data_IF_384231004112
#
_entry.id   IF_384231004112
#
_cell.length_a   1.000
_cell.length_b   1.000
_cell.length_c   1.000
_cell.angle_alpha   90.00
_cell.angle_beta   90.00
_cell.angle_gamma   90.00
#
_symmetry.space_group_name_H-M   'P 1'
#
loop_
_entity.id
_entity.type
_entity.pdbx_description
1 polymer ?
#
# COMPACT_ATOMS: atom_id res chain seq x y z
N UNK A 1 -13.31 19.35 21.20
CA UNK A 1 -12.83 19.96 20.72
C UNK A 1 -11.68 18.95 19.61
N UNK A 2 -12.09 18.98 18.35
CA UNK A 2 -11.48 17.91 17.58
C UNK A 2 -9.90 18.23 16.97
N UNK A 3 -9.54 17.06 16.44
CA UNK A 3 -7.88 16.65 16.22
C UNK A 3 -7.26 18.08 15.13
N UNK A 4 -8.95 18.43 14.28
CA UNK A 4 -8.21 19.72 13.40
C UNK A 4 -8.24 20.86 13.99
N UNK A 5 -9.32 21.32 15.25
CA UNK A 5 -9.65 22.49 15.87
C UNK A 5 -7.98 22.28 16.82
N UNK A 6 -7.28 21.19 16.95
CA UNK A 6 -6.29 21.07 18.01
C UNK A 6 -5.16 21.57 17.24
N UNK A 7 -4.73 20.98 15.77
CA UNK A 7 -4.10 21.43 15.42
C UNK A 7 -3.73 22.97 14.59
N UNK A 8 -4.83 23.30 14.30
CA UNK A 8 -4.80 24.57 14.03
C UNK A 8 -4.70 25.37 15.57
N UNK A 9 -5.24 25.24 16.46
CA UNK A 9 -4.73 25.92 17.83
C UNK A 9 -2.84 26.16 17.91
N UNK A 10 -2.55 24.58 17.44
CA UNK A 10 -1.03 25.09 18.06
C UNK A 10 -0.30 25.54 17.00
N UNK A 11 -0.51 26.13 15.73
CA UNK A 11 -0.13 26.64 14.42
C UNK A 11 -0.40 27.71 14.86
N UNK A 12 -0.78 28.32 15.54
CA UNK A 12 -1.02 29.83 15.68
C UNK A 12 0.20 30.31 16.94
N UNK A 13 0.48 29.01 17.44
CA UNK A 13 1.71 29.57 18.14
C UNK A 13 3.09 28.97 18.04
N UNK A 14 3.46 28.64 16.06
CA UNK A 14 4.19 28.85 15.82
C UNK A 14 5.16 29.58 15.22
N UNK A 15 6.36 30.51 14.93
CA UNK A 15 7.27 31.34 14.18
C UNK A 15 6.89 30.92 12.74
N UNK A 16 6.64 32.08 12.11
CA UNK A 16 6.53 31.46 10.30
C UNK A 16 7.53 30.24 9.89
N UNK A 17 8.82 30.56 10.05
CA UNK A 17 9.51 29.40 10.21
C UNK A 17 9.48 27.79 10.30
N UNK A 18 8.83 27.71 11.74
CA UNK A 18 8.29 26.34 12.18
C UNK A 18 6.94 25.95 11.69
N UNK A 19 6.20 27.21 10.89
CA UNK A 19 5.01 26.70 10.36
C UNK A 19 4.98 26.47 9.08
N UNK A 20 6.21 27.01 8.50
CA UNK A 20 6.35 26.41 7.48
C UNK A 20 7.09 25.21 7.06
N UNK A 21 7.70 24.33 7.84
CA UNK A 21 7.91 22.93 8.34
C UNK A 21 6.77 22.57 8.59
N UNK A 22 5.73 23.10 9.70
CA UNK A 22 4.89 21.91 9.46
C UNK A 22 3.90 21.83 8.46
N UNK A 23 3.86 22.94 7.76
CA UNK A 23 2.83 22.63 6.63
C UNK A 23 3.62 21.36 5.37
N UNK A 24 4.95 21.73 5.04
CA UNK A 24 5.73 20.68 4.44
C UNK A 24 5.52 19.10 4.73
N UNK A 25 5.58 19.13 6.15
CA UNK A 25 5.63 17.78 7.30
C UNK A 25 3.80 17.13 6.62
N UNK A 26 2.99 18.34 6.74
CA UNK A 26 1.41 18.03 6.33
C UNK A 26 1.27 17.25 4.96
N UNK A 27 1.67 18.27 4.29
CA UNK A 27 1.93 17.55 2.87
C UNK A 27 2.47 16.38 2.38
N UNK A 28 3.33 16.10 2.97
CA UNK A 28 4.29 14.94 2.95
C UNK A 28 3.40 13.52 3.32
N UNK A 29 3.00 13.79 4.74
CA UNK A 29 1.59 13.00 5.34
C UNK A 29 0.60 13.11 3.93
N UNK A 30 0.50 13.66 3.51
CA UNK A 30 -0.94 13.98 2.47
C UNK A 30 -0.24 12.86 1.35
N UNK A 31 0.47 13.22 0.93
CA UNK A 31 1.59 12.23 -0.69
C UNK A 31 1.12 10.49 0.21
N UNK A 32 2.25 10.52 1.12
CA UNK A 32 2.42 9.58 1.67
C UNK A 32 0.76 8.57 2.02
N UNK A 33 0.03 9.34 2.61
CA UNK A 33 -1.51 8.75 3.11
C UNK A 33 -2.54 9.09 1.71
N UNK A 34 -2.33 9.72 1.03
CA UNK A 34 -3.30 9.89 -0.16
C UNK A 34 -3.29 8.33 -0.50
N UNK A 35 -5.01 8.34 -0.89
CA UNK A 35 -5.30 7.16 -1.53
C UNK A 35 -4.41 7.03 -2.24
N UNK A 36 -3.85 5.96 -2.85
CA UNK A 36 -2.75 6.02 -4.29
C UNK A 36 -3.58 6.36 -5.40
N UNK A 37 -3.24 6.99 -6.12
CA UNK A 37 -4.54 7.37 -6.95
C UNK A 37 -4.66 5.98 -8.11
N UNK A 38 -5.81 5.41 -7.73
CA UNK A 38 -5.97 4.22 -7.98
C UNK A 38 -5.96 4.93 -9.37
N UNK A 39 -5.28 4.26 -10.67
CA UNK A 39 -5.39 4.52 -11.88
C UNK A 39 -6.50 3.53 -11.88
N UNK A 40 -7.90 3.54 -12.39
CA UNK A 40 -9.60 3.83 -12.63
C UNK A 40 -8.91 2.33 -12.68
N UNK A 41 -9.47 1.47 -11.80
CA UNK A 41 -9.35 0.11 -11.91
C UNK A 41 -10.69 -0.25 -12.12
N UNK A 42 -11.09 0.01 -13.50
CA UNK A 42 -12.49 -0.44 -14.05
C UNK A 42 -12.67 -1.75 -13.07
N UNK A 43 -13.50 -1.91 -12.06
CA UNK A 43 -13.99 -2.81 -10.77
C UNK A 43 -14.10 -3.95 -12.01
N UNK A 44 -13.63 -4.34 -13.27
CA UNK A 44 -14.25 -5.62 -13.66
C UNK A 44 -13.34 -5.71 -14.50
N UNK A 45 -12.18 -5.61 -14.61
CA UNK A 45 -10.84 -5.67 -15.59
C UNK A 45 -10.18 -6.67 -15.12
N UNK A 46 -10.50 -8.36 -15.25
CA UNK A 46 -9.85 -9.45 -15.28
C UNK A 46 -8.57 -9.31 -15.71
N UNK A 47 -8.55 -8.77 -17.21
CA UNK A 47 -7.60 -8.87 -18.31
C UNK A 47 -6.26 -7.97 -17.57
N UNK A 48 -6.81 -6.82 -17.54
CA UNK A 48 -5.66 -5.77 -16.66
C UNK A 48 -4.94 -6.55 -15.52
N UNK A 49 -5.94 -7.08 -14.24
CA UNK A 49 -5.32 -7.92 -13.58
C UNK A 49 -4.51 -9.06 -13.47
N UNK A 50 -4.78 -9.63 -14.68
CA UNK A 50 -4.02 -10.71 -15.40
C UNK A 50 -2.68 -10.03 -15.64
N UNK A 51 -2.92 -9.18 -16.67
CA UNK A 51 -1.50 -8.55 -17.22
C UNK A 51 -0.66 -8.72 -16.18
N UNK A 52 -1.42 -7.78 -14.99
CA UNK A 52 -0.30 -7.13 -13.81
C UNK A 52 0.33 -8.59 -13.29
N UNK A 53 -0.67 -9.45 -13.27
CA UNK A 53 0.22 -10.74 -12.10
C UNK A 53 1.10 -11.71 -13.29
N UNK A 54 0.92 -11.60 -14.26
CA UNK A 54 1.50 -12.84 -15.32
C UNK A 54 3.37 -11.73 -15.58
N UNK A 55 2.94 -10.15 -15.03
CA UNK A 55 4.71 -9.53 -15.15
C UNK A 55 5.19 -10.04 -14.34
N UNK A 56 4.44 -10.71 -12.84
CA UNK A 56 4.71 -10.15 -11.58
C UNK A 56 5.61 -11.18 -11.06
N UNK A 57 6.08 -12.27 -11.64
CA UNK A 57 6.99 -13.33 -10.86
C UNK A 57 8.41 -12.44 -11.12
N UNK A 58 8.90 -11.76 -10.03
CA UNK A 58 10.72 -11.72 -9.52
C UNK A 58 11.37 -12.14 -10.52
N UNK A 59 12.56 -11.97 -10.68
CA UNK A 59 13.53 -12.58 -10.87
C UNK A 59 14.03 -13.68 -10.10
N UNK A 60 13.86 -13.69 -8.86
CA UNK A 60 14.11 -14.57 -7.83
C UNK A 60 13.03 -15.75 -7.79
N UNK A 61 12.23 -15.67 -8.52
CA UNK A 61 11.40 -17.02 -9.00
C UNK A 61 11.81 -17.88 -9.84
N UNK A 62 11.95 -18.93 -9.17
CA UNK A 62 12.73 -20.27 -10.06
C UNK A 62 12.26 -20.33 -11.46
N UNK A 63 13.04 -20.16 -12.32
CA UNK A 63 12.63 -20.55 -13.54
C UNK A 63 12.06 -22.32 -14.17
N UNK A 64 13.02 -22.59 -13.12
CA UNK A 64 13.33 -24.04 -13.08
C UNK A 64 12.47 -24.88 -11.50
N UNK A 65 11.29 -25.48 -11.65
CA UNK A 65 10.08 -25.88 -11.26
C UNK A 65 10.04 -27.46 -11.49
N UNK A 66 10.97 -28.53 -10.87
CA UNK A 66 10.39 -29.65 -11.16
C UNK A 66 9.05 -30.15 -9.90
N UNK A 67 8.82 -31.59 -10.90
CA UNK A 67 7.89 -32.51 -9.54
C UNK A 67 8.58 -32.53 -8.29
N UNK A 68 9.78 -32.84 -8.25
CA UNK A 68 10.11 -33.09 -7.00
C UNK A 68 9.86 -31.83 -6.19
N UNK A 69 9.46 -30.73 -6.58
CA UNK A 69 9.68 -29.21 -5.37
C UNK A 69 8.35 -28.91 -5.52
N UNK A 70 7.34 -30.09 -6.10
CA UNK A 70 5.86 -29.47 -5.57
C UNK A 70 5.75 -30.79 -4.47
N UNK A 71 4.41 -30.03 -3.48
CA UNK A 71 4.08 -30.73 -2.33
C UNK A 71 3.17 -31.41 -2.91
N UNK A 72 3.41 -32.90 -2.12
CA UNK A 72 2.94 -34.02 -1.82
C UNK A 72 1.15 -33.56 -1.39
N UNK A 73 0.21 -33.51 -2.14
CA UNK A 73 -1.15 -33.71 -1.68
C UNK A 73 -1.67 -34.74 -0.25
N UNK A 74 -1.78 -34.02 0.78
CA UNK A 74 -1.70 -34.53 1.73
C UNK A 74 -3.91 -34.35 2.47
N UNK A 75 -4.27 -35.47 2.91
CA UNK A 75 -5.95 -35.14 3.07
C UNK A 75 -5.64 -34.28 4.12
N UNK A 76 -6.95 -33.18 4.36
CA UNK A 76 -7.04 -32.21 5.33
C UNK A 76 -6.99 -32.85 6.64
N UNK A 77 -6.28 -32.18 7.72
CA UNK A 77 -6.39 -32.63 9.00
C UNK A 77 -7.43 -32.20 9.39
N UNK A 78 -8.15 -33.12 10.27
CA UNK A 78 -9.71 -32.63 11.28
C UNK A 78 -8.98 -31.46 12.32
N UNK A 79 -9.12 -30.67 12.59
CA UNK A 79 -8.74 -29.99 13.37
C UNK A 79 -9.34 -30.37 14.97
N UNK A 80 -8.83 -30.96 15.76
CA UNK A 80 -9.48 -31.38 17.33
C UNK A 80 -10.36 -29.88 18.09
#
# INVERSE_FOLDING_TARGET
>A
MNLAETIYRHSLNLPESAAREALDFIEFLEQRYAPLASAPASRNDTEAFLAALAGGLSEDFPDAISDDDLGNDAPRKVLD
#
